data_IF_021674027423
#
_entry.id   IF_021674027423
#
_cell.length_a   1.000
_cell.length_b   1.000
_cell.length_c   1.000
_cell.angle_alpha   90.00
_cell.angle_beta   90.00
_cell.angle_gamma   90.00
#
_symmetry.space_group_name_H-M   'P 1'
#
loop_
_entity.id
_entity.type
_entity.pdbx_description
1 polymer ?
#
# COMPACT_ATOMS: atom_id res chain seq x y z
N UNK A 1 1.91 14.59 -30.93
CA UNK A 1 1.80 14.12 -29.90
C UNK A 1 0.02 13.19 -29.68
N UNK A 2 -0.32 12.11 -30.04
CA UNK A 2 -1.65 11.59 -29.74
C UNK A 2 -1.86 10.75 -28.79
N UNK A 3 -2.58 10.37 -27.80
CA UNK A 3 -2.52 9.19 -26.58
C UNK A 3 -3.13 8.36 -27.93
N UNK A 4 -2.46 6.93 -27.38
CA UNK A 4 -3.09 5.67 -28.15
C UNK A 4 -3.63 4.61 -27.33
N UNK A 5 -3.50 4.94 -26.14
CA UNK A 5 -3.78 4.19 -25.21
C UNK A 5 -3.82 4.94 -23.83
N UNK A 6 -5.03 5.27 -22.84
CA UNK A 6 -5.11 6.03 -21.88
C UNK A 6 -4.70 5.38 -20.53
N UNK A 7 -5.18 4.07 -20.62
CA UNK A 7 -4.85 3.13 -19.86
C UNK A 7 -3.80 1.72 -19.98
N UNK A 8 -3.44 1.84 -20.16
CA UNK A 8 -2.03 0.52 -20.70
C UNK A 8 -1.71 -0.38 -19.33
N UNK A 9 -1.59 0.10 -18.48
CA UNK A 9 -1.81 -0.72 -16.73
C UNK A 9 -1.33 0.31 -15.46
N UNK A 10 -2.46 -0.83 -14.70
CA UNK A 10 -2.33 -0.89 -13.59
C UNK A 10 -0.50 -0.95 -12.42
N UNK A 11 -0.40 -0.07 -11.44
CA UNK A 11 1.07 0.04 -10.92
C UNK A 11 0.88 -0.06 -9.60
N UNK A 12 1.66 -0.53 -8.96
CA UNK A 12 1.50 -0.68 -7.48
C UNK A 12 2.59 0.23 -7.04
N UNK A 13 2.76 0.84 -5.79
CA UNK A 13 3.25 2.52 -5.44
C UNK A 13 4.76 1.48 -5.32
N UNK A 14 4.49 -0.12 -4.71
CA UNK A 14 5.94 -0.41 -4.79
C UNK A 14 7.10 -0.87 -6.10
N UNK A 15 6.12 -0.69 -7.62
CA UNK A 15 6.83 -0.65 -8.49
C UNK A 15 7.28 0.75 -8.93
N UNK A 16 6.62 1.87 -8.20
CA UNK A 16 6.83 2.93 -8.87
C UNK A 16 8.08 3.50 -8.11
N UNK A 17 7.68 3.20 -6.72
CA UNK A 17 8.69 3.32 -5.87
C UNK A 17 10.63 3.05 -6.63
N UNK A 18 10.57 1.78 -6.96
CA UNK A 18 11.75 1.09 -7.43
C UNK A 18 11.96 1.23 -8.80
N UNK A 19 11.22 2.01 -9.75
CA UNK A 19 11.15 2.42 -10.91
C UNK A 19 11.85 4.12 -10.87
N UNK A 20 11.15 4.88 -9.83
CA UNK A 20 11.60 6.40 -9.66
C UNK A 20 13.44 6.24 -8.95
N UNK A 21 13.75 5.27 -8.23
CA UNK A 21 14.81 4.85 -7.14
C UNK A 21 16.39 4.43 -8.58
N UNK A 22 15.43 3.79 -9.70
CA UNK A 22 16.41 3.94 -10.89
C UNK A 22 16.58 4.86 -11.26
N UNK A 23 15.77 5.91 -11.58
CA UNK A 23 15.61 6.86 -12.45
C UNK A 23 16.72 7.90 -11.67
N UNK A 24 16.74 8.06 -10.34
CA UNK A 24 17.58 8.90 -9.31
C UNK A 24 18.63 8.14 -9.62
N UNK A 25 19.33 7.08 -9.58
CA UNK A 25 20.52 6.45 -9.78
C UNK A 25 21.22 6.40 -11.40
N UNK A 26 20.23 6.88 -12.28
CA UNK A 26 20.71 6.89 -13.46
C UNK A 26 21.80 8.11 -13.38
N UNK A 27 22.97 8.54 -13.68
CA UNK A 27 23.41 9.67 -13.85
C UNK A 27 23.67 10.60 -14.86
N UNK A 28 22.34 10.60 -15.59
CA UNK A 28 21.73 11.64 -16.13
C UNK A 28 21.09 12.24 -14.69
N UNK A 29 21.72 13.62 -14.24
CA UNK A 29 21.08 14.91 -13.48
C UNK A 29 20.06 15.21 -13.91
N UNK A 30 19.02 14.84 -13.87
CA UNK A 30 17.52 15.49 -14.25
C UNK A 30 17.71 16.99 -13.42
N UNK A 31 17.61 18.02 -14.52
CA UNK A 31 17.50 19.16 -13.96
C UNK A 31 16.29 19.72 -14.31
N UNK A 32 15.41 20.75 -13.35
CA UNK A 32 14.36 21.32 -13.54
C UNK A 32 13.10 20.51 -12.84
N UNK A 33 12.34 20.52 -13.20
CA UNK A 33 10.51 19.97 -12.88
C UNK A 33 10.78 18.33 -12.47
N UNK A 34 11.25 17.99 -13.41
CA UNK A 34 11.40 16.31 -13.33
C UNK A 34 12.09 16.10 -11.96
N UNK A 35 12.98 16.34 -11.71
CA UNK A 35 13.56 16.38 -10.32
C UNK A 35 13.29 16.57 -9.12
N UNK A 36 11.95 17.72 -9.21
CA UNK A 36 11.12 17.98 -7.83
C UNK A 36 10.00 17.44 -7.31
N UNK A 37 9.46 16.89 -8.66
CA UNK A 37 8.61 15.86 -8.99
C UNK A 37 8.95 14.52 -8.66
N UNK A 38 10.28 13.95 -9.00
CA UNK A 38 10.88 12.87 -8.48
C UNK A 38 11.29 12.77 -6.89
N UNK A 39 11.45 14.18 -6.47
CA UNK A 39 11.92 14.04 -5.38
C UNK A 39 10.82 14.33 -4.25
N UNK A 40 10.29 15.13 -4.47
CA UNK A 40 8.41 14.73 -3.81
C UNK A 40 8.04 13.43 -3.44
N UNK A 41 7.55 12.85 -4.96
CA UNK A 41 7.35 11.75 -5.11
C UNK A 41 8.32 10.15 -4.29
N UNK A 42 9.14 10.68 -4.16
CA UNK A 42 9.97 9.33 -3.56
C UNK A 42 9.70 9.96 -2.43
N UNK A 43 9.68 11.12 -1.39
CA UNK A 43 9.71 10.96 -0.22
C UNK A 43 8.33 10.91 0.49
N UNK A 44 7.40 10.95 -0.10
CA UNK A 44 5.91 10.35 -0.22
C UNK A 44 5.76 8.76 0.05
N UNK A 45 6.73 8.23 -1.08
CA UNK A 45 6.24 6.70 -0.99
C UNK A 45 7.28 6.04 -0.12
N UNK A 46 8.24 6.69 0.24
CA UNK A 46 9.22 6.49 1.58
C UNK A 46 8.66 6.51 2.63
N UNK A 47 7.15 7.34 3.24
CA UNK A 47 6.74 7.47 4.42
C UNK A 47 5.57 6.56 4.31
N UNK A 48 5.04 5.65 3.07
CA UNK A 48 4.20 4.50 3.30
C UNK A 48 4.73 3.28 3.57
N UNK A 49 4.25 2.17 3.66
CA UNK A 49 3.87 1.22 4.10
C UNK A 49 4.90 0.03 2.55
N UNK A 50 4.87 1.42 1.83
CA UNK A 50 5.73 0.80 0.44
C UNK A 50 7.02 0.26 0.68
N UNK A 51 7.83 0.93 1.81
CA UNK A 51 9.32 0.66 2.18
C UNK A 51 9.98 -0.43 2.47
N UNK A 52 9.06 -0.98 3.34
CA UNK A 52 8.93 -2.35 3.91
C UNK A 52 8.94 -3.44 2.80
N UNK A 53 8.38 -3.74 1.66
CA UNK A 53 7.76 -4.44 0.75
C UNK A 53 8.84 -5.02 0.00
N UNK A 54 8.91 -6.76 -0.42
CA UNK A 54 9.87 -7.26 -0.92
C UNK A 54 8.89 -7.51 -2.08
N UNK A 55 9.48 -8.07 -3.55
CA UNK A 55 8.54 -8.93 -4.79
C UNK A 55 8.41 -9.89 -4.53
N UNK A 56 8.98 -10.39 -3.85
CA UNK A 56 9.03 -11.90 -3.02
C UNK A 56 7.63 -11.68 -1.97
N UNK A 57 7.61 -11.16 -1.24
CA UNK A 57 6.52 -10.63 -0.29
C UNK A 57 5.19 -10.36 -1.04
N UNK A 58 5.06 -9.47 -2.36
CA UNK A 58 4.33 -9.63 -3.09
C UNK A 58 3.37 -10.26 -4.02
N UNK A 59 4.40 -10.99 -4.24
CA UNK A 59 3.92 -12.40 -5.39
C UNK A 59 3.54 -13.26 -4.60
N UNK A 60 3.86 -13.81 -3.16
CA UNK A 60 3.52 -14.87 -2.57
C UNK A 60 2.30 -14.23 -1.83
N UNK A 61 2.02 -13.21 -1.43
CA UNK A 61 0.83 -12.68 -1.17
C UNK A 61 -0.37 -12.54 -2.22
N UNK A 62 -0.33 -12.17 -3.22
CA UNK A 62 -1.01 -12.41 -4.29
C UNK A 62 -1.37 -13.69 -4.62
N UNK A 63 -0.56 -14.72 -4.32
CA UNK A 63 -0.73 -16.12 -4.71
C UNK A 63 -1.65 -16.79 -3.60
N UNK A 64 -1.84 -16.24 -2.01
CA UNK A 64 -2.49 -16.28 -1.34
C UNK A 64 -3.77 -15.73 -1.13
N UNK A 65 -3.89 -14.07 -2.11
CA UNK A 65 -4.55 -14.14 -1.82
C UNK A 65 -5.59 -14.60 -3.19
N UNK A 66 -5.12 -15.32 -4.16
CA UNK A 66 -6.27 -15.71 -5.13
C UNK A 66 -7.66 -16.60 -4.84
N UNK A 67 -7.36 -17.59 -3.71
CA UNK A 67 -8.62 -18.22 -3.18
C UNK A 67 -9.91 -17.36 -3.15
N UNK A 68 -9.86 -15.52 -2.95
CA UNK A 68 -10.45 -14.81 -2.94
C UNK A 68 -11.37 -14.02 -3.90
N UNK A 69 -10.82 -14.17 -5.04
CA UNK A 69 -10.90 -13.58 -6.54
C UNK A 69 -11.50 -12.05 -6.55
N UNK A 70 -10.26 -11.38 -5.67
CA UNK A 70 -10.19 -10.13 -6.04
C UNK A 70 -10.09 -10.20 -7.06
N UNK A 71 -10.50 -8.57 -7.33
CA UNK A 71 -10.16 -7.30 -8.64
C UNK A 71 -8.78 -7.10 -8.57
N UNK A 72 -8.13 -6.49 -10.12
CA UNK A 72 -6.42 -6.13 -9.83
C UNK A 72 -6.40 -4.76 -9.43
N UNK A 73 -8.22 -3.98 -9.21
CA UNK A 73 -7.77 -3.01 -8.58
C UNK A 73 -7.90 -2.72 -7.14
N UNK A 74 -8.32 -3.70 -6.65
CA UNK A 74 -8.46 -4.08 -4.95
C UNK A 74 -7.38 -4.54 -4.72
N UNK A 75 -6.53 -5.77 -5.49
CA UNK A 75 -5.19 -6.12 -5.21
C UNK A 75 -4.23 -5.14 -5.19
N UNK A 76 -4.23 -4.35 -6.26
CA UNK A 76 -3.51 -3.06 -6.15
C UNK A 76 -3.53 -2.21 -5.05
N UNK A 77 -5.38 -1.79 -4.59
CA UNK A 77 -5.19 -1.02 -3.29
C UNK A 77 -4.66 -1.43 -1.92
N UNK A 78 -4.68 -2.91 -1.81
CA UNK A 78 -4.53 -4.02 -1.21
C UNK A 78 -3.06 -3.95 -0.56
N UNK A 79 -2.25 -3.98 -1.93
CA UNK A 79 -1.19 -3.71 -1.61
C UNK A 79 -0.41 -2.01 -1.42
N UNK A 80 -0.91 -1.67 -1.58
CA UNK A 80 -0.81 -0.04 -1.76
C UNK A 80 -0.77 0.62 -0.17
N UNK A 81 -2.11 -0.28 0.20
CA UNK A 81 -2.49 0.55 1.83
C UNK A 81 -2.94 -1.16 2.03
N UNK A 82 -1.69 -1.49 3.11
CA UNK A 82 -2.72 -2.94 3.64
C UNK A 82 -3.92 -2.84 4.90
N UNK A 83 -5.09 -3.65 4.53
CA UNK A 83 -5.85 -3.19 5.58
C UNK A 83 -5.49 -3.81 7.10
N UNK A 84 -5.64 -3.10 8.18
CA UNK A 84 -5.49 -3.15 9.34
C UNK A 84 -6.84 -3.84 10.12
N UNK A 85 -7.79 -3.49 9.84
CA UNK A 85 -9.18 -3.91 10.27
C UNK A 85 -9.84 -4.53 9.52
N UNK A 86 -11.26 -4.97 9.94
CA UNK A 86 -12.18 -5.75 8.60
C UNK A 86 -12.78 -4.09 7.69
N UNK A 87 -13.16 -3.19 8.72
CA UNK A 87 -14.14 -2.16 8.06
C UNK A 87 -13.07 -1.33 6.90
N UNK A 88 -11.78 -1.45 7.40
CA UNK A 88 -11.03 -1.08 6.05
C UNK A 88 -11.30 -1.87 4.55
N UNK A 89 -11.20 -3.44 4.61
CA UNK A 89 -11.42 -4.30 3.57
C UNK A 89 -13.03 -3.98 3.12
N UNK A 90 -13.73 -3.94 3.56
CA UNK A 90 -15.30 -3.34 3.62
C UNK A 90 -14.90 -2.44 2.86
N UNK A 91 -13.84 -1.21 3.10
CA UNK A 91 -14.26 0.06 2.02
C UNK A 91 -13.79 -0.40 0.86
N UNK A 92 -12.50 -1.50 0.89
CA UNK A 92 -11.47 -1.27 -0.16
C UNK A 92 -12.30 -2.33 -1.16
N UNK A 93 -12.91 -3.20 -1.17
CA UNK A 93 -13.55 -4.65 -2.07
C UNK A 93 -14.95 -4.16 -1.72
N UNK A 94 -15.26 -4.00 -3.09
CA UNK A 94 -16.81 -3.68 -3.90
C UNK A 94 -17.65 -4.87 -3.11
N UNK A 95 -18.54 -4.48 -2.50
CA UNK A 95 -19.51 -5.56 -2.09
C UNK A 95 -19.31 -6.84 -1.25
N UNK A 96 -18.34 -6.50 -0.10
CA UNK A 96 -17.49 -7.44 0.67
C UNK A 96 -18.42 -8.03 1.23
N UNK A 97 -19.80 -7.92 1.52
CA UNK A 97 -20.87 -8.25 2.57
C UNK A 97 -21.48 -9.34 1.62
N UNK A 98 -21.17 -9.02 0.56
CA UNK A 98 -21.78 -10.28 -0.45
C UNK A 98 -20.45 -11.20 -0.84
N UNK A 99 -19.95 -10.63 -1.36
CA UNK A 99 -18.45 -11.60 -1.90
C UNK A 99 -17.76 -12.31 -0.24
N UNK A 100 -17.96 -11.79 0.54
CA UNK A 100 -16.77 -12.48 1.17
C UNK A 100 -17.38 -12.92 2.49
N UNK A 101 -17.60 -13.90 3.16
CA UNK A 101 -17.77 -14.41 4.62
C UNK A 101 -16.45 -13.77 5.65
N UNK A 102 -17.53 -13.30 7.21
CA UNK A 102 -17.02 -12.51 8.48
C UNK A 102 -15.10 -13.75 8.31
N UNK A 103 -15.46 -14.81 8.20
CA UNK A 103 -14.53 -15.42 8.58
C UNK A 103 -12.98 -15.49 7.34
N UNK A 104 -13.55 -15.39 6.09
CA UNK A 104 -12.29 -14.78 4.86
C UNK A 104 -12.19 -13.81 5.09
N UNK A 105 -12.82 -12.77 5.93
CA UNK A 105 -12.23 -11.15 5.82
C UNK A 105 -11.32 -11.25 7.36
N UNK A 106 -11.78 -11.83 8.04
CA UNK A 106 -10.83 -12.27 8.99
C UNK A 106 -9.05 -13.63 8.80
N UNK A 107 -9.49 -14.45 7.84
CA UNK A 107 -8.26 -14.87 7.09
C UNK A 107 -7.18 -14.05 6.27
N UNK A 108 -8.25 -13.13 5.57
CA UNK A 108 -7.44 -12.14 4.20
C UNK A 108 -6.87 -11.10 5.34
N UNK A 109 -6.98 -10.84 7.02
CA UNK A 109 -6.26 -9.90 7.71
C UNK A 109 -5.28 -10.42 8.29
N UNK A 110 -5.07 -12.01 8.65
CA UNK A 110 -4.30 -12.75 8.91
C UNK A 110 -3.20 -13.11 8.30
N UNK A 111 -3.69 -13.34 6.78
CA UNK A 111 -2.42 -13.30 5.79
C UNK A 111 -1.72 -12.19 5.71
N UNK A 112 -2.47 -10.92 5.54
CA UNK A 112 -1.95 -9.14 5.48
C UNK A 112 -1.10 -9.58 6.62
N UNK A 113 -1.23 -9.52 7.86
CA UNK A 113 -0.52 -9.13 9.02
C UNK A 113 1.01 -9.69 8.97
N UNK A 114 1.02 -11.20 8.00
CA UNK A 114 1.78 -11.92 7.91
C UNK A 114 2.93 -11.14 7.00
N UNK A 115 2.44 -10.70 6.05
CA UNK A 115 3.24 -10.35 4.86
C UNK A 115 3.60 -8.77 4.90
N UNK A 116 2.65 -7.97 5.57
CA UNK A 116 2.87 -6.70 6.43
C UNK A 116 3.14 -6.30 7.66
N UNK A 117 3.85 -6.74 8.22
CA UNK A 117 4.43 -6.61 9.22
C UNK A 117 4.31 -5.00 10.18
N UNK A 118 3.60 -4.80 10.81
CA UNK A 118 3.29 -3.20 11.26
C UNK A 118 4.49 -3.25 12.21
N UNK A 119 5.05 -2.56 11.33
CA UNK A 119 6.58 -1.88 12.44
C UNK A 119 6.00 -0.81 13.46
N UNK A 120 5.69 -1.43 14.75
CA UNK A 120 5.26 -0.81 16.10
C UNK A 120 6.06 0.62 15.93
N UNK A 121 5.49 1.73 15.50
CA UNK A 121 5.54 3.24 15.98
C UNK A 121 5.06 3.11 17.33
N UNK A 122 5.30 2.60 18.34
CA UNK A 122 4.68 3.22 19.46
C UNK A 122 4.41 4.68 19.43
N UNK A 123 3.20 4.79 19.57
CA UNK A 123 2.26 5.75 19.71
C UNK A 123 2.91 5.97 20.97
N UNK A 124 3.98 6.69 21.57
CA UNK A 124 3.79 7.63 22.55
C UNK A 124 2.52 8.22 22.92
N UNK A 125 1.51 7.63 23.81
CA UNK A 125 0.66 8.30 24.33
C UNK A 125 0.89 9.37 25.56
N UNK A 126 1.95 10.43 25.12
CA UNK A 126 2.32 11.41 26.10
C UNK A 126 1.11 12.43 26.22
N UNK A 127 0.11 12.84 26.61
CA UNK A 127 0.25 13.73 28.29
C UNK A 127 -1.49 14.57 27.48
N UNK A 128 -2.39 15.22 28.08
CA UNK A 128 -2.40 15.66 29.45
C UNK A 128 -4.19 16.04 28.98
N UNK A 129 -5.06 16.26 30.18
CA UNK A 129 -4.88 17.29 31.43
C UNK A 129 -6.10 16.22 32.01
N UNK A 130 -5.54 16.12 33.27
CA UNK A 130 -6.35 15.98 34.13
C UNK A 130 -7.93 16.58 34.21
N UNK A 131 -9.55 15.63 34.87
CA UNK A 131 -10.66 16.09 35.58
C UNK A 131 -11.04 14.82 36.34
N UNK A 132 -10.55 15.07 37.62
CA UNK A 132 -11.36 14.64 39.19
C UNK A 132 -10.22 14.79 40.37
N UNK A 133 -10.39 15.88 40.63
CA UNK A 133 -10.24 15.98 42.08
C UNK A 133 -10.86 17.39 42.60
N UNK A 134 -11.25 17.41 43.59
CA UNK A 134 -12.65 18.17 44.43
C UNK A 134 -13.52 18.87 44.01
#
# INVERSE_FOLDING_TARGET
MEVVNSNSASLTNYEVLKHLQKIKDAKKKHKGQLATITYETLHYLEETPCKSQTPTNLSECIRELEPFNLNKNELVMIMNTPPTTPLEIQLMIEESEERLTEEQVQELLTILERYFPKVETKNTVEGEVDANSS
#
